data_IF_816737856619
#
_entry.id   IF_816737856619
#
_cell.length_a   1.000
_cell.length_b   1.000
_cell.length_c   1.000
_cell.angle_alpha   90.00
_cell.angle_beta   90.00
_cell.angle_gamma   90.00
#
_symmetry.space_group_name_H-M   'P 1'
#
loop_
_entity.id
_entity.type
_entity.pdbx_description
1 polymer ?
#
# COMPACT_ATOMS: atom_id res chain seq x y z
N UNK A 1 1.63 6.82 -4.47
CA UNK A 1 2.42 5.61 -3.79
C UNK A 1 2.96 6.05 -2.39
N UNK A 2 3.25 6.96 -2.48
CA UNK A 2 4.08 7.62 -1.27
C UNK A 2 3.75 8.13 0.28
N UNK A 3 2.09 8.12 0.08
CA UNK A 3 1.69 9.04 1.02
C UNK A 3 0.87 7.17 1.36
N UNK A 4 0.81 6.09 0.73
CA UNK A 4 0.01 4.69 1.52
C UNK A 4 1.16 4.44 2.06
N UNK A 5 2.62 4.11 1.71
CA UNK A 5 3.80 4.30 2.38
C UNK A 5 3.86 4.59 3.58
N UNK A 6 3.91 6.36 3.59
CA UNK A 6 3.58 7.30 4.47
C UNK A 6 3.05 6.63 5.88
N UNK A 7 1.76 6.40 5.46
CA UNK A 7 0.71 5.94 6.54
C UNK A 7 0.96 4.81 7.39
N UNK A 8 2.05 3.86 6.59
CA UNK A 8 2.22 2.68 7.21
C UNK A 8 3.61 2.50 7.76
N UNK A 9 4.21 3.50 8.17
CA UNK A 9 5.31 3.71 8.40
C UNK A 9 5.44 3.34 10.14
N UNK A 10 4.16 3.60 10.73
CA UNK A 10 4.28 3.61 11.75
C UNK A 10 4.04 1.67 12.36
N UNK A 11 3.59 1.04 11.50
CA UNK A 11 3.24 -0.39 10.92
C UNK A 11 4.63 -1.35 10.57
N UNK A 12 5.36 -0.53 9.77
CA UNK A 12 6.63 -1.31 9.41
C UNK A 12 6.87 -2.35 10.63
N UNK A 13 7.47 -1.88 11.64
CA UNK A 13 7.96 -2.75 12.81
C UNK A 13 7.69 -4.15 13.18
N UNK A 14 5.72 -4.15 12.34
CA UNK A 14 5.02 -5.35 12.38
C UNK A 14 4.94 -6.00 11.78
N UNK A 15 5.49 -5.65 10.39
CA UNK A 15 5.63 -6.00 9.14
C UNK A 15 6.70 -6.63 8.70
N UNK A 16 7.45 -7.84 8.69
CA UNK A 16 8.34 -8.64 8.50
C UNK A 16 8.14 -8.66 6.38
N UNK A 17 9.94 -7.80 5.90
CA UNK A 17 10.12 -7.77 4.90
C UNK A 17 9.28 -6.65 4.32
N UNK A 18 9.00 -5.83 5.52
CA UNK A 18 8.01 -4.28 4.69
C UNK A 18 9.33 -3.31 4.38
N UNK A 19 10.53 -3.15 4.24
CA UNK A 19 11.50 -2.66 3.45
C UNK A 19 11.29 -3.27 2.21
N UNK A 20 11.31 -4.56 1.56
CA UNK A 20 11.51 -5.28 0.14
C UNK A 20 10.20 -4.92 -0.25
N UNK A 21 9.09 -4.73 -0.02
CA UNK A 21 7.97 -4.55 -0.36
C UNK A 21 7.58 -2.91 -0.71
N UNK A 22 8.01 -2.35 0.52
CA UNK A 22 8.36 -0.64 -0.17
C UNK A 22 8.98 -0.35 -1.10
N UNK A 23 10.17 -0.79 -1.03
CA UNK A 23 11.05 -0.94 -2.39
C UNK A 23 10.34 -0.96 -3.80
N UNK A 24 9.81 -1.82 -4.09
CA UNK A 24 9.31 -2.32 -4.87
C UNK A 24 7.83 -1.98 -5.64
N UNK A 25 7.50 -0.88 -3.93
CA UNK A 25 6.12 0.01 -4.42
C UNK A 25 7.41 1.39 -4.84
N UNK A 26 8.16 1.61 -4.32
CA UNK A 26 8.74 3.07 -4.52
C UNK A 26 9.41 3.19 -5.96
N UNK A 27 9.40 1.98 -6.87
CA UNK A 27 9.54 1.50 -8.05
C UNK A 27 8.65 2.46 -9.27
N UNK A 28 7.39 2.58 -8.55
CA UNK A 28 6.13 3.00 -9.71
C UNK A 28 6.15 4.54 -8.95
N UNK A 29 6.31 5.08 -10.14
CA UNK A 29 6.49 6.44 -10.52
C UNK A 29 5.02 6.40 -11.00
N UNK A 30 4.61 8.27 -10.73
CA UNK A 30 3.52 8.87 -11.16
C UNK A 30 3.05 8.45 -12.92
N UNK A 31 3.77 8.99 -13.32
CA UNK A 31 3.78 8.66 -14.80
C UNK A 31 3.42 6.98 -15.13
N UNK A 32 3.80 6.09 -14.40
CA UNK A 32 3.58 4.95 -14.61
C UNK A 32 1.96 4.50 -14.28
N UNK A 33 1.51 5.28 -13.55
CA UNK A 33 -0.20 5.13 -13.07
C UNK A 33 -0.89 5.79 -13.98
N UNK A 34 -0.32 6.94 -14.75
CA UNK A 34 -1.22 7.48 -15.67
C UNK A 34 -1.05 6.87 -16.76
N UNK A 35 0.07 5.96 -17.48
CA UNK A 35 0.56 5.18 -18.58
C UNK A 35 -0.78 4.43 -18.47
N UNK A 36 -0.70 3.64 -16.99
CA UNK A 36 -1.56 2.16 -16.82
C UNK A 36 -3.25 3.05 -16.97
N UNK A 37 -3.79 4.06 -16.57
CA UNK A 37 -4.61 4.95 -16.96
C UNK A 37 -5.41 4.68 -18.11
N UNK A 38 -4.41 5.44 -19.21
CA UNK A 38 -4.70 5.47 -20.69
C UNK A 38 -4.81 3.92 -20.80
N UNK A 39 -3.98 3.37 -20.84
CA UNK A 39 -4.13 1.75 -21.94
C UNK A 39 -5.48 1.35 -20.86
N UNK A 40 -5.66 1.44 -19.51
CA UNK A 40 -6.96 0.98 -19.67
C UNK A 40 -8.72 1.33 -20.74
N UNK A 41 -7.67 2.74 -20.74
CA UNK A 41 -8.97 3.80 -20.96
C UNK A 41 -8.31 3.36 -22.77
N UNK A 42 -7.64 2.83 -23.38
CA UNK A 42 -7.22 2.46 -24.69
C UNK A 42 -7.64 1.22 -25.29
N UNK A 43 -8.28 0.25 -24.14
CA UNK A 43 -8.70 -1.32 -24.41
C UNK A 43 -9.90 -1.00 -25.04
N UNK A 44 -10.65 0.31 -25.37
CA UNK A 44 -11.74 1.25 -25.95
C UNK A 44 -11.05 1.60 -27.80
N UNK A 45 -9.80 1.62 -27.92
CA UNK A 45 -9.52 2.27 -28.81
C UNK A 45 -7.75 1.68 -29.43
N UNK A 46 -7.97 1.55 -30.35
CA UNK A 46 -6.47 0.58 -30.43
C UNK A 46 -5.43 1.68 -30.84
N UNK A 47 -4.57 2.14 -30.80
CA UNK A 47 -3.15 3.10 -31.65
C UNK A 47 -2.45 3.15 -30.36
N UNK A 48 -1.31 2.46 -30.93
CA UNK A 48 0.23 2.70 -30.82
C UNK A 48 1.35 1.65 -30.41
N UNK A 49 1.93 0.72 -31.40
CA UNK A 49 2.73 -0.15 -31.24
C UNK A 49 3.67 0.48 -30.58
N UNK A 50 3.89 0.22 -28.92
CA UNK A 50 4.97 0.28 -27.98
C UNK A 50 6.04 -1.47 -28.43
N UNK A 51 7.21 -1.12 -28.49
CA UNK A 51 8.00 -1.90 -28.37
C UNK A 51 8.34 -3.25 -27.68
N UNK A 52 7.92 -4.36 -28.29
CA UNK A 52 7.64 -5.81 -27.30
C UNK A 52 8.40 -5.43 -26.16
N UNK A 53 9.94 -5.34 -26.21
CA UNK A 53 10.73 -5.45 -25.20
C UNK A 53 9.86 -4.79 -23.82
N UNK A 54 9.95 -3.94 -24.13
CA UNK A 54 9.47 -2.26 -23.00
C UNK A 54 7.83 -2.68 -22.64
N UNK A 55 6.77 -3.77 -23.43
CA UNK A 55 5.88 -3.97 -22.60
C UNK A 55 6.40 -4.66 -21.84
N UNK A 56 6.70 -5.67 -22.35
CA UNK A 56 7.35 -6.93 -21.18
C UNK A 56 7.69 -6.93 -19.58
N UNK A 57 8.50 -5.76 -19.70
CA UNK A 57 9.13 -4.75 -18.66
C UNK A 57 8.32 -4.42 -18.04
N UNK A 58 7.50 -3.58 -18.74
CA UNK A 58 6.26 -2.46 -17.69
C UNK A 58 5.11 -3.67 -16.86
N UNK A 59 4.79 -4.53 -17.42
CA UNK A 59 4.00 -5.84 -17.13
C UNK A 59 4.33 -6.22 -15.77
N UNK A 60 5.82 -6.96 -16.00
CA UNK A 60 6.29 -7.49 -14.83
C UNK A 60 6.32 -6.94 -14.06
N UNK A 61 6.84 -5.60 -13.79
CA UNK A 61 7.11 -4.77 -12.51
C UNK A 61 5.41 -3.84 -12.24
N UNK A 62 4.41 -3.98 -13.03
CA UNK A 62 3.24 -3.30 -12.62
C UNK A 62 2.69 -4.87 -11.56
N UNK A 63 3.30 -6.12 -12.34
CA UNK A 63 2.78 -7.80 -11.53
C UNK A 63 3.43 -7.85 -9.91
N UNK A 64 4.76 -7.67 -10.22
CA UNK A 64 5.40 -7.61 -8.72
C UNK A 64 5.11 -6.64 -7.86
N UNK A 65 4.05 -5.25 -8.47
CA UNK A 65 3.91 -3.68 -7.33
C UNK A 65 2.91 -4.40 -7.07
N UNK A 66 1.40 -5.28 -7.49
CA UNK A 66 0.29 -5.69 -7.46
C UNK A 66 0.56 -6.42 -6.13
N UNK A 67 1.24 -7.05 -6.47
CA UNK A 67 1.64 -8.76 -5.76
C UNK A 67 1.78 -7.68 -4.24
N UNK A 68 3.08 -7.19 -4.17
CA UNK A 68 3.66 -6.66 -2.87
C UNK A 68 2.99 -5.62 -1.79
N UNK A 69 1.45 -4.93 -3.18
CA UNK A 69 0.77 -4.57 -2.45
C UNK A 69 -0.56 -5.16 -1.77
N UNK A 70 -0.58 -6.41 -2.35
CA UNK A 70 -1.32 -7.54 -1.72
C UNK A 70 -0.80 -8.09 -0.80
N UNK A 71 -0.03 -8.06 -1.14
CA UNK A 71 0.97 -9.00 0.57
C UNK A 71 0.90 -7.64 2.02
N UNK A 72 1.24 -5.90 1.36
CA UNK A 72 0.96 -5.28 2.29
C UNK A 72 -0.20 -5.68 3.17
N UNK A 73 -1.38 -5.34 2.86
CA UNK A 73 -3.00 -5.56 2.86
C UNK A 73 -2.89 -6.39 3.59
N UNK A 74 -2.78 -7.48 3.17
CA UNK A 74 -2.39 -9.07 4.16
C UNK A 74 -2.27 -8.85 5.53
N UNK A 75 -0.83 -8.47 5.33
CA UNK A 75 0.20 -8.51 6.65
C UNK A 75 -1.05 -7.16 7.13
N UNK A 76 -1.18 -6.13 7.16
CA UNK A 76 -1.78 -5.05 7.79
C UNK A 76 -3.21 -5.71 8.85
N UNK A 77 -4.16 -6.35 8.21
CA UNK A 77 -5.41 -7.54 8.45
C UNK A 77 -5.09 -8.57 9.36
N UNK A 78 -3.67 -8.66 9.54
CA UNK A 78 -3.23 -9.80 10.57
C UNK A 78 -2.63 -9.32 11.58
N UNK A 79 -2.63 -10.46 12.83
CA UNK A 79 -1.85 -10.13 13.50
C UNK A 79 -0.15 -10.47 13.27
N UNK A 80 0.74 -9.23 14.25
CA UNK A 80 0.20 -8.91 15.52
C UNK A 80 -0.01 -7.43 15.03
N UNK A 81 -0.20 -7.13 14.14
CA UNK A 81 -1.13 -5.52 13.59
C UNK A 81 -2.37 -5.39 14.18
N UNK A 82 -3.20 -6.59 14.06
CA UNK A 82 -4.46 -6.68 14.33
C UNK A 82 -4.91 -7.68 15.84
N UNK A 83 -4.79 -7.53 16.80
CA UNK A 83 -5.41 -8.16 17.81
C UNK A 83 -6.99 -7.59 17.97
N UNK A 84 -7.28 -8.43 19.01
CA UNK A 84 -8.41 -8.44 19.66
C UNK A 84 -8.59 -7.22 20.69
N UNK A 85 -9.93 -6.61 20.27
CA UNK A 85 -10.49 -5.90 21.52
C UNK A 85 -10.14 -6.45 23.30
N UNK A 86 -9.40 -5.51 23.79
CA UNK A 86 -9.52 -6.09 25.59
C UNK A 86 -10.27 -4.91 26.53
N UNK A 87 -11.45 -5.01 27.06
CA UNK A 87 -12.23 -4.17 27.89
C UNK A 87 -11.49 -4.03 29.13
N UNK A 88 -10.40 -4.73 29.72
CA UNK A 88 -9.64 -4.36 30.93
C UNK A 88 -8.24 -2.91 30.34
N UNK A 89 -8.08 -3.26 28.86
CA UNK A 89 -7.20 -2.14 28.09
C UNK A 89 -7.12 -0.59 28.14
N UNK A 90 -6.85 0.22 28.74
CA UNK A 90 -6.55 1.55 27.83
C UNK A 90 -7.01 1.64 26.69
N UNK A 91 -7.95 2.79 25.94
CA UNK A 91 -8.72 2.39 24.56
C UNK A 91 -7.63 4.06 23.94
N UNK A 92 -6.85 3.88 22.85
CA UNK A 92 -6.53 5.24 22.51
C UNK A 92 -7.10 5.06 21.05
N UNK A 93 -8.08 6.95 20.88
CA UNK A 93 -8.30 6.66 19.53
C UNK A 93 -7.22 7.87 19.07
N UNK A 94 -6.46 7.48 17.93
CA UNK A 94 -5.65 8.47 16.76
C UNK A 94 -6.81 8.67 15.91
N UNK A 95 -6.96 10.23 15.63
CA UNK A 95 -7.21 10.99 14.76
C UNK A 95 -6.67 11.89 13.83
N UNK A 96 -6.69 11.69 12.01
CA UNK A 96 -5.76 12.32 11.81
C UNK A 96 -7.41 13.06 10.68
N UNK A 97 -6.90 14.43 10.18
CA UNK A 97 -7.77 15.14 8.97
C UNK A 97 -7.07 16.31 8.43
N UNK A 98 -7.65 16.12 7.50
CA UNK A 98 -7.31 17.45 6.51
C UNK A 98 -8.22 17.77 5.42
N UNK A 99 -7.69 18.14 4.76
CA UNK A 99 -8.97 19.11 3.82
C UNK A 99 -10.12 18.21 2.92
N UNK A 100 -9.53 17.57 2.68
CA UNK A 100 -10.30 16.33 1.93
C UNK A 100 -10.73 14.85 2.48
N UNK A 101 -10.47 14.89 3.99
CA UNK A 101 -10.76 13.76 4.22
C UNK A 101 -9.68 13.33 5.95
N UNK A 102 -11.09 12.27 6.49
CA UNK A 102 -10.90 12.12 8.33
C UNK A 102 -10.43 10.47 8.01
N UNK A 103 -9.64 10.08 9.12
CA UNK A 103 -9.15 9.01 9.15
C UNK A 103 -8.98 8.40 10.95
N UNK A 104 -9.18 7.56 10.95
CA UNK A 104 -8.93 7.36 12.52
C UNK A 104 -8.55 5.76 12.65
N UNK A 105 -7.28 5.67 13.73
CA UNK A 105 -7.03 4.23 14.34
C UNK A 105 -7.08 3.58 15.97
N UNK A 106 -8.47 2.96 15.88
CA UNK A 106 -8.57 2.45 17.40
C UNK A 106 -7.31 1.49 17.98
N UNK A 107 -6.49 2.09 18.69
CA UNK A 107 -5.30 1.16 19.43
C UNK A 107 -5.53 0.83 20.87
N UNK A 108 -4.84 -0.42 21.07
CA UNK A 108 -4.22 -0.37 22.48
C UNK A 108 -3.09 -1.09 22.39
N UNK A 109 -2.52 -0.69 23.88
CA UNK A 109 -1.49 -1.07 24.37
C UNK A 109 -1.07 -2.18 24.65
N UNK A 110 -0.61 -3.06 23.78
CA UNK A 110 0.20 -4.51 23.86
C UNK A 110 1.63 -4.69 24.04
N UNK A 111 2.31 -5.41 25.06
CA UNK A 111 3.39 -5.62 24.71
C UNK A 111 4.62 -4.26 25.03
N UNK A 112 4.20 -3.21 25.43
CA UNK A 112 4.67 -1.75 25.25
C UNK A 112 4.36 -1.12 23.88
N UNK A 113 3.67 -1.19 23.09
CA UNK A 113 3.55 -1.37 21.65
C UNK A 113 1.88 -0.78 21.35
N UNK A 114 1.50 0.29 20.82
CA UNK A 114 0.15 0.64 20.10
C UNK A 114 -0.31 -0.23 18.99
#
# INVERSE_FOLDING_TARGET
MQSFLGSLNYYSRFIEDFAVYAAILYELRESDFFELRRRTKIVDHPLQTRDADQVEIDEDRWTRATLAFTILKAKIVSAPILKHFDSDRPLVIVVYANKWAISAALMQEHDGVF
#
